data_IF_736876819613
#
_entry.id   IF_736876819613
#
_cell.length_a   1.000
_cell.length_b   1.000
_cell.length_c   1.000
_cell.angle_alpha   90.00
_cell.angle_beta   90.00
_cell.angle_gamma   90.00
#
_symmetry.space_group_name_H-M   'P 1'
#
loop_
_entity.id
_entity.type
_entity.pdbx_description
1 polymer ?
#
# COMPACT_ATOMS: atom_id res chain seq x y z
N UNK A 1 -71.28 10.69 -33.07
CA UNK A 1 -70.51 11.64 -31.93
C UNK A 1 -69.22 10.34 -32.06
N UNK A 2 -68.51 10.54 -32.37
CA UNK A 2 -67.38 11.18 -32.70
C UNK A 2 -66.82 11.64 -31.28
N UNK A 3 -65.88 10.57 -30.42
CA UNK A 3 -64.50 11.42 -30.34
C UNK A 3 -62.94 10.56 -30.04
N UNK A 4 -61.93 10.61 -30.05
CA UNK A 4 -60.84 9.84 -30.31
C UNK A 4 -59.75 9.73 -29.14
N UNK A 5 -59.10 8.85 -29.12
CA UNK A 5 -57.64 9.42 -28.36
C UNK A 5 -57.21 8.01 -26.93
N UNK A 6 -56.98 7.06 -26.87
CA UNK A 6 -55.83 7.15 -27.19
C UNK A 6 -54.21 7.86 -26.43
N UNK A 7 -53.90 6.43 -26.25
CA UNK A 7 -52.49 6.25 -25.40
C UNK A 7 -52.69 5.74 -24.03
N UNK A 8 -51.32 4.83 -23.42
CA UNK A 8 -50.05 4.50 -24.08
C UNK A 8 -49.65 3.07 -23.27
N UNK A 9 -48.81 1.98 -24.73
CA UNK A 9 -48.29 1.58 -24.16
C UNK A 9 -46.85 1.73 -23.31
N UNK A 10 -46.34 1.60 -22.19
CA UNK A 10 -45.51 1.62 -21.56
C UNK A 10 -44.61 0.27 -22.08
N UNK A 11 -43.65 -0.04 -22.52
CA UNK A 11 -43.03 -0.14 -22.88
C UNK A 11 -41.18 0.10 -21.68
N UNK A 12 -41.19 -1.22 -21.01
CA UNK A 12 -39.97 -0.75 -20.23
C UNK A 12 -39.03 -1.50 -21.23
N UNK A 13 -38.09 -0.23 -21.65
CA UNK A 13 -36.43 -0.05 -21.70
C UNK A 13 -35.77 -0.74 -21.10
N UNK A 14 -35.57 -2.25 -20.84
CA UNK A 14 -34.16 -3.06 -20.15
C UNK A 14 -32.98 -1.50 -20.46
N UNK A 15 -32.42 -0.68 -19.41
CA UNK A 15 -31.20 -0.21 -19.28
C UNK A 15 -29.72 -1.09 -19.19
N UNK A 16 -29.47 -1.94 -20.75
CA UNK A 16 -28.38 -2.23 -20.56
C UNK A 16 -27.03 -1.59 -19.90
N UNK A 17 -26.55 -1.45 -18.59
CA UNK A 17 -25.40 -1.22 -17.88
C UNK A 17 -24.33 -1.68 -18.46
N UNK A 18 -23.75 -0.38 -19.50
CA UNK A 18 -22.35 -0.56 -20.08
C UNK A 18 -21.61 -0.77 -18.82
N UNK A 19 -21.00 -2.09 -18.39
CA UNK A 19 -19.67 -1.57 -17.42
C UNK A 19 -18.48 -1.88 -17.86
N UNK A 20 -18.21 -0.46 -18.78
CA UNK A 20 -17.00 -0.11 -18.99
C UNK A 20 -15.67 -0.66 -17.99
N UNK A 21 -15.68 -1.23 -18.30
CA UNK A 21 -14.38 -1.78 -17.30
C UNK A 21 -13.09 -0.92 -18.09
N UNK A 22 -12.89 0.15 -18.03
CA UNK A 22 -11.41 0.94 -18.12
C UNK A 22 -10.77 -0.01 -17.67
N UNK A 23 -9.93 -1.24 -18.39
CA UNK A 23 -8.24 -1.60 -18.22
C UNK A 23 -7.95 -0.42 -18.53
N UNK A 24 -7.24 0.55 -17.63
CA UNK A 24 -6.55 1.29 -17.79
C UNK A 24 -4.83 0.41 -18.21
N UNK A 25 -4.69 0.26 -19.54
CA UNK A 25 -3.61 0.09 -19.92
C UNK A 25 -2.31 1.04 -19.60
N UNK A 26 -1.93 0.85 -18.43
CA UNK A 26 -0.52 1.05 -17.63
C UNK A 26 0.64 1.43 -18.97
N UNK A 27 0.69 1.97 -19.50
CA UNK A 27 1.95 1.89 -20.41
C UNK A 27 3.16 1.86 -19.27
N UNK A 28 4.12 0.26 -19.60
CA UNK A 28 5.19 0.11 -18.27
C UNK A 28 5.85 1.05 -19.61
N UNK A 29 6.66 2.22 -18.68
CA UNK A 29 7.58 3.16 -19.69
C UNK A 29 9.07 2.16 -19.02
N UNK A 30 8.87 0.67 -19.65
CA UNK A 30 10.15 0.13 -19.02
C UNK A 30 11.29 0.10 -20.66
N UNK A 31 11.01 1.09 -21.06
CA UNK A 31 11.85 1.20 -22.33
C UNK A 31 13.13 3.11 -21.98
N UNK A 32 12.59 3.53 -21.11
CA UNK A 32 13.70 4.68 -21.01
C UNK A 32 15.47 3.99 -20.41
N UNK A 33 15.53 3.07 -19.52
CA UNK A 33 16.80 2.86 -18.93
C UNK A 33 17.93 2.26 -20.29
N UNK A 34 17.21 1.70 -21.24
CA UNK A 34 18.41 1.03 -22.01
C UNK A 34 18.72 1.95 -23.24
N UNK A 35 17.87 3.10 -23.40
CA UNK A 35 18.28 3.91 -24.37
C UNK A 35 20.08 5.09 -24.11
N UNK A 36 20.04 4.98 -22.32
CA UNK A 36 21.52 5.90 -21.90
C UNK A 36 22.56 4.74 -21.50
N UNK A 37 21.97 3.13 -22.00
CA UNK A 37 23.04 2.44 -21.38
C UNK A 37 24.27 2.05 -22.71
N UNK A 38 23.36 2.77 -24.07
CA UNK A 38 24.87 1.99 -24.64
C UNK A 38 25.00 2.87 -26.25
N UNK A 39 24.22 4.01 -26.02
CA UNK A 39 24.94 5.21 -27.22
C UNK A 39 24.73 6.72 -27.02
N UNK A 40 26.04 7.11 -27.96
CA UNK A 40 26.38 8.88 -27.48
C UNK A 40 26.68 9.14 -26.49
N UNK A 41 27.57 10.06 -27.04
CA UNK A 41 29.12 11.04 -25.94
C UNK A 41 27.96 11.17 -24.91
N UNK A 42 28.47 10.89 -23.42
CA UNK A 42 28.46 11.70 -22.31
C UNK A 42 27.52 13.13 -22.45
N UNK A 43 26.56 13.55 -22.05
CA UNK A 43 26.24 15.21 -22.44
C UNK A 43 26.58 15.92 -20.90
N UNK A 44 27.10 16.80 -21.01
CA UNK A 44 27.54 17.43 -19.86
C UNK A 44 25.94 17.82 -18.71
N UNK A 45 26.55 17.69 -17.38
CA UNK A 45 25.56 18.05 -16.14
C UNK A 45 24.60 19.24 -16.55
N UNK A 46 23.74 19.36 -16.32
CA UNK A 46 22.57 20.53 -16.42
C UNK A 46 22.11 20.73 -15.43
N UNK A 47 21.66 21.93 -15.07
CA UNK A 47 20.83 22.34 -14.07
C UNK A 47 19.23 22.95 -14.06
N UNK A 48 18.92 22.44 -15.51
CA UNK A 48 17.73 22.82 -15.63
C UNK A 48 16.88 22.46 -17.02
N UNK A 49 15.94 22.31 -17.33
CA UNK A 49 15.07 22.16 -18.34
C UNK A 49 15.24 23.42 -19.52
N UNK A 50 15.15 24.03 -18.86
CA UNK A 50 15.60 25.49 -19.88
C UNK A 50 16.85 25.91 -20.60
N UNK A 51 18.02 24.94 -19.62
CA UNK A 51 19.16 24.88 -20.16
C UNK A 51 19.21 23.87 -21.91
N UNK A 52 18.55 22.71 -21.40
CA UNK A 52 18.42 21.54 -22.16
C UNK A 52 17.59 22.46 -23.47
N UNK A 53 16.85 22.89 -23.43
CA UNK A 53 15.55 23.41 -24.63
C UNK A 53 16.98 24.76 -25.28
N UNK A 54 17.77 25.44 -24.62
CA UNK A 54 18.71 26.20 -25.39
C UNK A 54 19.68 25.73 -26.00
N UNK A 55 20.31 24.51 -25.49
CA UNK A 55 21.05 23.90 -26.54
C UNK A 55 20.36 22.94 -27.28
N UNK A 56 19.63 22.17 -27.32
CA UNK A 56 18.40 22.42 -28.16
C UNK A 56 18.21 22.82 -29.70
N UNK A 57 17.87 24.02 -29.15
CA UNK A 57 17.65 25.04 -30.04
C UNK A 57 19.33 25.63 -31.11
N UNK A 58 20.28 25.68 -30.13
CA UNK A 58 21.74 25.85 -30.75
C UNK A 58 21.97 25.20 -31.48
N UNK A 59 22.30 23.68 -30.82
CA UNK A 59 22.46 22.44 -32.27
C UNK A 59 21.42 22.58 -33.17
N UNK A 60 20.43 22.87 -33.31
CA UNK A 60 19.19 22.58 -34.53
C UNK A 60 19.80 23.77 -35.33
N UNK A 61 20.56 24.80 -35.28
CA UNK A 61 21.32 26.30 -35.75
C UNK A 61 22.55 25.23 -36.52
N UNK A 62 23.45 24.66 -36.03
CA UNK A 62 24.63 23.92 -36.42
C UNK A 62 23.99 22.71 -37.16
N UNK A 63 23.20 22.30 -37.16
CA UNK A 63 22.48 21.21 -38.02
C UNK A 63 22.34 21.56 -39.51
N UNK A 64 21.43 22.85 -39.61
CA UNK A 64 21.13 23.30 -40.77
C UNK A 64 21.63 24.29 -41.38
N UNK A 65 22.90 24.72 -40.36
CA UNK A 65 24.02 25.38 -41.04
C UNK A 65 25.48 25.21 -40.82
N UNK A 66 25.67 23.90 -41.64
CA UNK A 66 27.15 23.23 -41.00
C UNK A 66 28.33 24.32 -41.71
N UNK A 67 28.71 24.49 -40.88
CA UNK A 67 29.77 25.47 -41.27
C UNK A 67 31.17 24.13 -41.17
N UNK A 68 31.75 24.45 -42.45
CA UNK A 68 33.38 24.23 -42.53
C UNK A 68 34.46 24.12 -41.43
N UNK A 69 33.97 23.40 -40.47
CA UNK A 69 34.96 23.59 -39.16
C UNK A 69 35.96 22.58 -39.46
N UNK A 70 37.58 22.69 -39.30
CA UNK A 70 37.99 21.26 -39.61
C UNK A 70 38.51 21.68 -38.36
N UNK A 71 37.49 20.38 -36.66
CA UNK A 71 38.18 20.22 -35.97
C UNK A 71 37.19 18.63 -35.62
N UNK A 72 37.98 17.59 -35.03
CA UNK A 72 37.28 16.24 -34.37
C UNK A 72 36.58 16.84 -33.28
N UNK A 73 35.31 15.96 -33.28
CA UNK A 73 34.99 14.95 -32.41
C UNK A 73 33.33 15.09 -31.88
N UNK A 74 32.48 15.86 -32.76
CA UNK A 74 31.30 15.75 -32.17
C UNK A 74 30.01 15.48 -33.14
N UNK A 75 29.22 14.81 -33.71
CA UNK A 75 28.45 14.71 -35.03
C UNK A 75 27.17 15.47 -34.20
N UNK A 76 26.95 16.56 -34.50
CA UNK A 76 25.62 17.80 -33.92
C UNK A 76 24.33 17.05 -33.62
N UNK A 77 24.12 15.98 -35.02
CA UNK A 77 22.75 15.32 -35.07
C UNK A 77 22.50 14.10 -33.82
N UNK A 78 24.14 14.18 -33.48
CA UNK A 78 23.77 12.25 -32.52
C UNK A 78 23.52 13.34 -31.00
N UNK A 79 24.23 14.38 -30.72
CA UNK A 79 24.31 15.32 -29.69
C UNK A 79 22.71 15.70 -29.43
N UNK A 80 22.08 16.24 -30.62
CA UNK A 80 20.65 16.78 -31.07
C UNK A 80 19.64 15.50 -30.54
N UNK A 81 20.03 14.55 -30.70
CA UNK A 81 18.99 13.12 -30.54
C UNK A 81 19.36 12.76 -28.65
N UNK A 82 20.58 12.90 -28.86
CA UNK A 82 20.86 12.71 -26.84
C UNK A 82 19.97 13.56 -25.76
N UNK A 83 19.87 15.05 -26.14
CA UNK A 83 19.16 16.05 -25.64
C UNK A 83 17.86 16.07 -25.95
N UNK A 84 17.17 15.59 -26.72
CA UNK A 84 16.13 15.43 -27.19
C UNK A 84 15.49 14.56 -26.42
N UNK A 85 16.44 13.34 -26.32
CA UNK A 85 16.00 11.98 -25.01
C UNK A 85 15.84 12.75 -24.12
N UNK A 86 16.97 13.47 -23.47
CA UNK A 86 17.14 14.00 -22.11
C UNK A 86 15.74 15.17 -21.73
N UNK A 87 15.17 15.73 -22.53
CA UNK A 87 14.24 17.04 -22.63
C UNK A 87 13.11 15.89 -22.15
N UNK A 88 12.61 14.74 -23.13
CA UNK A 88 11.21 13.92 -23.22
C UNK A 88 11.75 13.59 -21.37
N UNK A 89 12.64 12.73 -21.46
CA UNK A 89 13.08 12.30 -19.89
C UNK A 89 12.37 13.24 -18.60
N UNK A 90 12.61 14.68 -18.66
CA UNK A 90 12.66 15.61 -17.62
C UNK A 90 11.30 16.02 -17.78
N UNK A 91 10.56 16.40 -19.11
CA UNK A 91 9.07 17.06 -18.99
C UNK A 91 9.08 15.83 -18.44
N UNK A 92 8.71 14.35 -18.75
CA UNK A 92 7.95 13.15 -18.06
C UNK A 92 7.96 13.01 -16.83
N UNK A 93 8.97 13.36 -15.72
CA UNK A 93 9.60 13.81 -14.42
C UNK A 93 8.86 14.41 -13.94
N UNK A 94 8.85 16.23 -14.36
CA UNK A 94 8.28 16.75 -13.96
C UNK A 94 6.29 16.38 -14.19
N UNK A 95 5.93 16.25 -15.12
CA UNK A 95 4.19 15.34 -15.47
C UNK A 95 4.12 14.62 -14.35
N UNK A 96 4.69 13.40 -13.76
CA UNK A 96 4.67 12.43 -13.25
C UNK A 96 4.42 13.55 -11.63
N UNK A 97 5.54 14.23 -11.43
CA UNK A 97 5.54 14.88 -9.92
C UNK A 97 4.23 15.50 -9.97
N UNK A 98 3.65 16.62 -11.05
CA UNK A 98 2.50 17.37 -11.19
C UNK A 98 1.44 16.65 -10.76
N UNK A 99 0.91 15.64 -11.62
CA UNK A 99 -0.01 14.47 -11.88
C UNK A 99 0.08 14.14 -9.88
N UNK A 100 1.41 13.83 -9.38
CA UNK A 100 0.93 13.14 -8.20
C UNK A 100 0.25 14.48 -7.20
N UNK A 101 0.88 16.01 -7.29
CA UNK A 101 0.67 16.91 -6.55
C UNK A 101 -1.07 17.05 -6.44
N UNK A 102 -1.70 17.12 -8.10
CA UNK A 102 -3.22 17.62 -7.94
C UNK A 102 -4.18 16.04 -7.68
N UNK A 103 -3.38 14.66 -7.67
CA UNK A 103 -4.02 13.59 -6.88
C UNK A 103 -4.09 13.70 -5.46
N UNK A 104 -2.88 13.90 -4.68
CA UNK A 104 -2.35 14.70 -3.48
C UNK A 104 -3.79 15.64 -2.57
N UNK A 105 -3.86 16.68 -3.57
CA UNK A 105 -4.74 18.28 -3.68
C UNK A 105 -6.10 17.90 -3.18
N UNK A 106 -6.45 16.39 -4.10
CA UNK A 106 -7.66 15.79 -4.13
C UNK A 106 -8.25 14.92 -2.95
N UNK A 107 -7.43 14.56 -2.07
CA UNK A 107 -7.16 13.88 -1.36
C UNK A 107 -7.20 14.55 0.02
N UNK A 108 -6.52 16.00 -0.07
CA UNK A 108 -6.77 16.69 0.92
C UNK A 108 -8.06 17.02 1.05
N UNK A 109 -8.73 17.67 -0.02
CA UNK A 109 -10.05 17.92 0.05
C UNK A 109 -11.12 16.92 0.73
N UNK A 110 -11.16 16.23 0.47
CA UNK A 110 -12.09 14.73 1.01
C UNK A 110 -11.92 14.93 2.63
N UNK A 111 -10.21 15.05 3.31
CA UNK A 111 -10.30 15.26 4.64
C UNK A 111 -10.89 16.23 5.31
N UNK A 112 -11.91 17.55 4.32
CA UNK A 112 -12.74 18.59 5.46
C UNK A 112 -14.08 17.37 5.48
N UNK A 113 -14.63 16.51 5.69
CA UNK A 113 -15.55 16.27 5.78
C UNK A 113 -15.97 15.37 6.99
N UNK A 114 -16.83 16.02 7.44
CA UNK A 114 -17.06 15.27 8.96
C UNK A 114 -17.52 13.54 8.98
N UNK A 115 -16.88 12.94 9.32
CA UNK A 115 -17.42 11.76 9.52
C UNK A 115 -17.33 10.51 7.70
N UNK A 116 -16.44 10.57 6.97
CA UNK A 116 -16.28 10.12 5.82
C UNK A 116 -17.07 8.73 6.07
N UNK A 117 -17.70 8.88 4.81
CA UNK A 117 -18.26 7.15 4.37
C UNK A 117 -17.24 6.59 4.20
N UNK A 118 -17.72 5.38 4.21
CA UNK A 118 -16.67 3.85 3.79
C UNK A 118 -15.89 4.12 2.40
N UNK A 119 -16.49 4.59 1.68
CA UNK A 119 -16.38 5.15 -0.32
C UNK A 119 -15.40 6.57 0.09
N UNK A 120 -16.13 6.99 0.50
CA UNK A 120 -14.57 8.74 1.21
C UNK A 120 -13.52 8.30 1.58
N UNK A 121 -13.49 7.06 2.66
CA UNK A 121 -12.56 6.43 3.08
C UNK A 121 -11.37 6.03 1.84
N UNK A 122 -12.46 4.93 0.96
CA UNK A 122 -11.33 4.16 0.18
C UNK A 122 -10.92 5.20 -0.56
N UNK A 123 -11.69 6.10 -1.77
CA UNK A 123 -12.01 7.27 -2.45
C UNK A 123 -10.13 7.76 -2.07
N UNK A 124 -10.15 8.70 -0.86
CA UNK A 124 -8.96 9.04 -0.16
C UNK A 124 -8.00 8.19 0.24
N UNK A 125 -8.07 6.95 0.38
CA UNK A 125 -6.54 5.98 -0.11
C UNK A 125 -6.14 6.06 -1.15
N UNK A 126 -6.73 5.36 -2.22
CA UNK A 126 -6.97 5.46 -3.64
C UNK A 126 -6.28 6.20 -3.99
N UNK A 127 -6.73 7.42 -4.10
CA UNK A 127 -6.01 9.23 -4.38
C UNK A 127 -4.33 9.34 -3.83
N UNK A 128 -4.40 8.95 -2.26
CA UNK A 128 -3.05 9.06 -1.89
C UNK A 128 -2.10 7.71 -1.91
N UNK A 129 -2.61 6.53 -2.31
CA UNK A 129 -1.78 5.60 -2.88
C UNK A 129 -0.98 5.71 -4.47
N UNK A 130 -2.25 6.12 -5.28
CA UNK A 130 -1.97 6.65 -6.96
C UNK A 130 -0.95 7.66 -6.40
N UNK A 131 -1.11 8.69 -6.04
CA UNK A 131 0.04 9.81 -5.93
C UNK A 131 1.10 9.38 -5.72
N UNK A 132 1.42 8.23 -4.44
CA UNK A 132 2.75 7.76 -4.54
C UNK A 132 3.37 7.05 -5.44
N UNK A 133 2.39 5.86 -6.26
CA UNK A 133 2.67 5.42 -7.07
C UNK A 133 3.81 6.26 -8.12
N UNK A 134 3.28 7.26 -8.25
CA UNK A 134 3.50 8.07 -9.23
C UNK A 134 4.83 8.88 -8.54
N UNK A 135 5.14 9.29 -8.20
CA UNK A 135 6.36 9.87 -7.17
C UNK A 135 7.78 8.68 -6.83
N UNK A 136 7.25 6.99 -7.22
CA UNK A 136 7.91 6.28 -7.19
C UNK A 136 8.23 5.79 -8.73
N UNK A 137 7.57 6.36 -9.77
CA UNK A 137 7.74 6.17 -10.85
C UNK A 137 8.78 7.49 -11.68
N UNK A 138 8.92 8.72 -11.15
CA UNK A 138 9.52 9.32 -11.41
C UNK A 138 11.08 9.03 -11.81
N UNK A 139 11.76 9.32 -12.74
CA UNK A 139 12.92 8.46 -13.49
C UNK A 139 14.37 9.35 -12.42
N UNK A 140 15.32 8.00 -11.82
CA UNK A 140 16.06 8.47 -10.83
C UNK A 140 17.09 9.35 -11.37
N UNK A 141 17.49 9.27 -13.14
CA UNK A 141 18.65 10.68 -13.47
C UNK A 141 17.73 11.87 -13.79
N UNK A 142 16.31 12.02 -13.53
CA UNK A 142 15.62 13.28 -13.71
C UNK A 142 16.30 14.73 -13.09
N UNK A 143 16.38 15.52 -13.39
CA UNK A 143 16.79 16.68 -12.64
C UNK A 143 15.96 17.01 -11.30
N UNK A 144 15.06 16.60 -11.05
CA UNK A 144 14.03 17.03 -9.61
C UNK A 144 14.05 15.40 -8.99
N UNK A 145 14.93 14.51 -8.97
CA UNK A 145 15.16 13.07 -8.61
C UNK A 145 15.54 13.44 -7.07
N UNK A 146 16.10 14.58 -6.78
CA UNK A 146 16.76 14.54 -5.36
C UNK A 146 15.61 15.24 -4.79
N UNK A 147 14.54 15.95 -5.00
CA UNK A 147 13.07 16.09 -4.21
C UNK A 147 12.69 15.48 -3.66
N UNK A 148 12.29 14.03 -4.72
CA UNK A 148 11.58 13.04 -4.59
C UNK A 148 11.18 11.88 -3.36
N UNK A 149 12.43 12.03 -3.14
CA UNK A 149 12.42 11.27 -1.31
C UNK A 149 11.87 11.95 -0.38
N UNK A 150 12.10 13.20 -0.20
CA UNK A 150 11.40 13.84 0.71
C UNK A 150 10.11 14.36 0.63
N UNK A 151 9.52 14.29 -1.17
CA UNK A 151 8.31 14.40 -1.35
C UNK A 151 7.58 12.80 -1.01
N UNK A 152 8.43 11.94 -0.99
CA UNK A 152 7.62 10.30 -0.70
C UNK A 152 7.64 10.03 0.39
N UNK A 153 8.01 10.52 1.77
CA UNK A 153 8.34 10.75 2.90
C UNK A 153 7.12 11.69 3.80
N UNK A 154 6.92 12.69 3.25
CA UNK A 154 6.01 13.70 3.13
C UNK A 154 4.43 13.08 2.85
N UNK A 155 4.49 12.12 1.68
CA UNK A 155 2.95 11.49 1.37
C UNK A 155 3.03 10.20 1.95
N UNK A 156 3.95 9.73 2.15
CA UNK A 156 3.51 8.05 3.49
C UNK A 156 3.17 8.37 4.56
N UNK A 157 3.21 9.44 5.48
CA UNK A 157 2.01 10.10 6.38
C UNK A 157 0.83 9.77 6.34
N UNK A 158 0.29 10.74 5.36
CA UNK A 158 -0.58 11.03 4.76
C UNK A 158 -1.35 9.17 4.31
N UNK A 159 -1.22 8.53 3.49
CA UNK A 159 -1.29 7.42 3.49
C UNK A 159 -1.55 6.46 4.53
N UNK A 160 -0.73 6.54 5.08
CA UNK A 160 -0.45 5.52 6.58
C UNK A 160 -2.17 5.87 7.26
N UNK A 161 -2.31 7.64 6.94
CA UNK A 161 -3.61 7.72 8.05
C UNK A 161 -4.63 7.34 7.37
N UNK A 162 -4.88 7.71 6.22
CA UNK A 162 -5.86 7.27 5.24
C UNK A 162 -5.74 5.58 5.17
N UNK A 163 -5.28 4.70 4.63
CA UNK A 163 -5.17 3.45 4.99
C UNK A 163 -5.77 2.97 6.60
N UNK A 164 -5.41 3.70 7.58
CA UNK A 164 -5.89 3.31 8.96
C UNK A 164 -7.33 3.81 8.79
N UNK A 165 -7.97 4.96 8.48
CA UNK A 165 -8.81 5.36 8.59
C UNK A 165 -10.16 4.31 7.50
N UNK A 166 -9.58 3.90 6.35
CA UNK A 166 -10.36 3.29 5.63
C UNK A 166 -10.58 1.81 5.72
N UNK A 167 -9.59 1.18 6.08
CA UNK A 167 -9.70 0.05 7.13
C UNK A 167 -10.74 -0.27 8.29
N UNK A 168 -10.95 1.19 9.37
CA UNK A 168 -11.37 1.35 10.05
C UNK A 168 -13.00 1.39 9.70
N UNK A 169 -12.93 2.37 8.80
CA UNK A 169 -14.60 2.89 8.23
C UNK A 169 -15.18 1.32 7.79
N UNK A 170 -14.48 0.32 7.19
CA UNK A 170 -14.85 -1.34 6.44
C UNK A 170 -14.89 -2.15 7.72
N UNK A 171 -14.34 -1.79 8.74
CA UNK A 171 -14.53 -2.39 10.02
C UNK A 171 -15.66 -1.85 11.02
N UNK A 172 -16.11 -1.19 11.26
CA UNK A 172 -16.93 -0.63 11.81
C UNK A 172 -18.48 -1.63 11.79
N UNK A 173 -18.81 -2.54 11.25
CA UNK A 173 -19.56 -3.30 11.51
C UNK A 173 -19.40 -4.47 12.50
N UNK A 174 -17.82 -4.83 12.60
CA UNK A 174 -17.52 -5.34 14.06
C UNK A 174 -17.33 -4.66 15.35
N UNK A 175 -17.53 -3.19 15.22
CA UNK A 175 -18.51 -2.23 16.45
C UNK A 175 -19.90 -3.04 16.84
N UNK A 176 -20.73 -3.03 16.45
CA UNK A 176 -21.80 -3.76 16.90
C UNK A 176 -21.61 -5.14 17.40
N UNK A 177 -21.11 -6.17 17.00
CA UNK A 177 -20.57 -7.14 17.44
C UNK A 177 -19.86 -7.44 18.80
N UNK A 178 -19.04 -6.48 19.07
CA UNK A 178 -18.41 -5.89 20.32
C UNK A 178 -19.31 -5.82 21.22
N UNK A 179 -20.27 -4.70 21.38
CA UNK A 179 -21.22 -4.32 21.64
C UNK A 179 -22.03 -5.08 22.19
N UNK A 180 -22.39 -6.30 21.27
CA UNK A 180 -23.13 -7.03 21.93
C UNK A 180 -22.71 -8.07 22.92
N UNK A 181 -21.45 -7.95 23.07
CA UNK A 181 -20.89 -8.78 24.10
C UNK A 181 -20.92 -8.22 25.30
N UNK A 182 -21.78 -7.08 25.47
CA UNK A 182 -21.78 -6.54 27.21
C UNK A 182 -20.38 -5.63 27.55
N UNK A 183 -19.22 -6.32 27.07
CA UNK A 183 -17.75 -6.04 27.43
C UNK A 183 -17.50 -4.28 26.98
N UNK A 184 -16.77 -3.53 27.50
CA UNK A 184 -15.98 -2.23 27.29
C UNK A 184 -15.52 -2.49 25.81
N UNK A 185 -15.55 -1.76 25.01
CA UNK A 185 -15.54 -1.60 23.65
C UNK A 185 -14.05 -2.00 23.56
N UNK A 186 -13.26 -1.05 24.36
CA UNK A 186 -11.54 -1.49 24.69
C UNK A 186 -10.96 -2.83 25.37
N UNK A 187 -11.78 -3.46 25.49
CA UNK A 187 -11.29 -4.83 26.26
C UNK A 187 -11.53 -6.04 25.26
N UNK A 188 -12.39 -5.73 24.03
CA UNK A 188 -12.55 -6.46 23.02
C UNK A 188 -12.26 -6.38 21.95
N UNK A 189 -11.57 -7.53 21.23
CA UNK A 189 -10.69 -7.73 20.21
C UNK A 189 -11.10 -8.46 19.27
N UNK A 190 -11.44 -8.39 18.11
CA UNK A 190 -12.05 -8.90 16.95
C UNK A 190 -11.05 -8.49 15.68
N UNK A 191 -10.54 -9.56 15.15
CA UNK A 191 -10.27 -10.12 13.93
C UNK A 191 -10.53 -11.06 12.90
N UNK A 192 -11.14 -10.20 11.96
CA UNK A 192 -12.14 -11.21 10.92
C UNK A 192 -11.22 -11.37 9.68
N UNK A 193 -10.76 -12.65 8.94
CA UNK A 193 -9.95 -12.45 7.89
C UNK A 193 -10.41 -13.60 7.20
N UNK A 194 -10.47 -12.96 5.17
CA UNK A 194 -10.38 -14.12 4.60
C UNK A 194 -9.54 -14.91 4.35
N UNK A 195 -9.81 -16.04 3.44
CA UNK A 195 -9.07 -17.24 3.65
C UNK A 195 -7.71 -16.52 2.94
N UNK A 196 -8.09 -15.66 1.71
CA UNK A 196 -7.27 -14.85 0.66
C UNK A 196 -6.38 -13.31 1.30
N UNK A 197 -6.39 -13.56 3.22
CA UNK A 197 -5.17 -12.78 3.60
C UNK A 197 -6.03 -11.13 3.78
N UNK A 198 -6.78 -10.79 3.59
CA UNK A 198 -8.02 -9.43 3.44
C UNK A 198 -8.47 -9.59 5.12
N UNK A 199 -8.36 -9.02 6.21
CA UNK A 199 -8.21 -9.07 7.51
C UNK A 199 -9.43 -7.93 7.56
N UNK A 200 -10.41 -7.90 8.41
CA UNK A 200 -10.94 -6.62 9.40
C UNK A 200 -10.64 -6.72 10.85
N UNK A 201 -10.75 -5.79 11.43
CA UNK A 201 -9.80 -5.74 12.46
C UNK A 201 -11.28 -4.60 13.40
N UNK A 202 -11.15 -4.96 15.17
CA UNK A 202 -11.67 -3.94 15.80
C UNK A 202 -10.73 -4.14 16.96
N UNK A 203 -9.85 -3.19 17.05
CA UNK A 203 -8.61 -3.48 18.34
C UNK A 203 -7.77 -4.77 18.03
N UNK A 204 -7.97 -5.29 16.74
CA UNK A 204 -7.33 -7.08 16.89
C UNK A 204 -5.63 -6.91 16.21
N UNK A 205 -5.57 -5.62 16.11
CA UNK A 205 -4.11 -5.41 16.23
C UNK A 205 -2.83 -5.32 17.62
N UNK A 206 -3.57 -5.44 18.44
CA UNK A 206 -3.12 -5.14 19.78
C UNK A 206 -3.17 -7.02 20.18
N UNK A 207 -2.36 -7.05 20.88
CA UNK A 207 -2.27 -8.93 21.00
C UNK A 207 -3.40 -8.59 22.53
N UNK A 208 -3.96 -10.09 22.49
CA UNK A 208 -4.91 -10.50 23.18
C UNK A 208 -4.26 -10.60 24.57
N UNK A 209 -4.43 -10.14 25.94
CA UNK A 209 -3.97 -10.42 27.40
C UNK A 209 -3.38 -11.69 27.76
N UNK A 210 -4.43 -12.62 27.01
CA UNK A 210 -4.19 -14.20 27.17
C UNK A 210 -4.35 -14.70 25.66
N UNK A 211 -3.71 -15.32 24.86
CA UNK A 211 -3.97 -16.74 24.00
C UNK A 211 -4.61 -17.64 24.17
N UNK A 212 -4.87 -17.91 25.94
CA UNK A 212 -5.57 -19.26 26.58
C UNK A 212 -5.52 -20.09 25.55
N UNK A 213 -6.73 -21.12 25.34
CA UNK A 213 -6.15 -22.46 24.40
C UNK A 213 -5.97 -22.48 23.14
N UNK A 214 -6.07 -21.35 22.47
CA UNK A 214 -5.88 -20.74 21.36
C UNK A 214 -3.82 -21.17 21.16
N UNK A 215 -3.04 -21.17 21.84
CA UNK A 215 -2.13 -21.59 21.86
C UNK A 215 -1.83 -23.00 21.34
N UNK A 216 -2.61 -24.10 21.53
CA UNK A 216 -2.52 -25.28 21.23
C UNK A 216 -2.47 -25.54 20.04
N UNK A 217 -2.98 -24.56 18.91
CA UNK A 217 -2.81 -24.43 17.59
C UNK A 217 -1.40 -24.47 16.92
N UNK A 218 -0.93 -23.66 17.05
CA UNK A 218 0.66 -23.58 16.73
C UNK A 218 1.21 -24.49 17.75
N UNK A 219 0.94 -24.90 18.62
CA UNK A 219 2.23 -26.08 19.44
C UNK A 219 1.54 -27.23 18.58
N UNK A 220 0.39 -27.97 18.20
CA UNK A 220 0.21 -29.05 17.17
C UNK A 220 0.73 -28.68 15.80
N UNK A 221 0.87 -27.31 14.88
CA UNK A 221 1.42 -26.94 13.71
C UNK A 221 2.61 -27.52 14.54
N UNK A 222 3.56 -27.48 14.97
CA UNK A 222 4.83 -27.49 15.14
C UNK A 222 5.12 -29.04 15.77
N UNK A 223 4.26 -29.43 16.46
CA UNK A 223 4.21 -31.11 16.71
C UNK A 223 4.41 -31.79 15.06
N UNK A 224 3.20 -31.50 14.18
CA UNK A 224 2.61 -32.05 13.08
C UNK A 224 4.28 -32.23 12.04
N UNK A 225 5.08 -30.73 11.91
CA UNK A 225 5.98 -30.54 11.26
C UNK A 225 7.18 -31.44 11.65
N UNK A 226 7.47 -31.63 12.99
CA UNK A 226 8.23 -32.73 13.89
C UNK A 226 8.07 -33.82 13.58
N UNK A 227 6.84 -34.28 13.69
CA UNK A 227 6.76 -35.64 13.52
C UNK A 227 6.97 -35.74 11.25
N UNK A 228 6.48 -34.95 10.54
CA UNK A 228 6.93 -34.74 9.22
C UNK A 228 8.58 -35.63 9.16
N UNK A 229 9.34 -34.11 9.87
CA UNK A 229 10.51 -34.23 9.84
C UNK A 229 11.26 -35.19 10.01
N UNK A 230 10.69 -36.02 11.27
CA UNK A 230 11.10 -37.26 12.09
C UNK A 230 11.02 -38.14 12.05
N UNK A 231 10.19 -38.21 11.01
CA UNK A 231 9.17 -39.95 10.32
C UNK A 231 8.45 -40.25 11.43
N UNK A 232 7.82 -39.88 13.08
CA UNK A 232 7.55 -40.22 13.90
C UNK A 232 6.24 -40.73 13.55
N UNK A 233 6.09 -42.52 13.96
CA UNK A 233 4.49 -42.92 13.95
C UNK A 233 3.62 -42.22 15.03
N UNK A 234 2.60 -42.29 14.30
CA UNK A 234 1.81 -41.22 15.11
C UNK A 234 0.96 -42.53 16.17
N UNK A 235 0.91 -43.23 15.99
CA UNK A 235 0.35 -44.68 16.60
C UNK A 235 1.57 -45.30 17.59
N UNK A 236 2.47 -44.04 17.71
CA UNK A 236 3.38 -44.56 19.22
C UNK A 236 2.88 -43.96 20.52
N UNK A 237 2.73 -45.20 20.81
CA UNK A 237 1.87 -44.72 22.29
C UNK A 237 2.90 -44.08 23.08
N UNK A 238 2.28 -43.07 24.46
CA UNK A 238 2.89 -42.09 25.04
C UNK A 238 1.88 -42.56 26.56
N UNK A 239 2.99 -42.66 27.39
CA UNK A 239 2.18 -42.66 28.68
C UNK A 239 2.52 -41.03 29.33
N UNK A 240 1.44 -40.87 30.38
CA UNK A 240 1.02 -39.71 30.89
C UNK A 240 1.12 -40.50 32.59
N UNK A 241 1.69 -39.72 33.27
CA UNK A 241 1.69 -40.13 34.70
C UNK A 241 0.51 -39.02 35.42
N UNK A 242 -0.36 -39.64 35.46
CA UNK A 242 -1.65 -38.78 35.98
C UNK A 242 -1.59 -38.21 37.14
N UNK A 243 -1.31 -36.96 37.76
CA UNK A 243 -1.56 -36.39 39.13
C UNK A 243 -2.25 -36.45 40.21
N UNK A 244 -1.46 -37.76 40.72
CA UNK A 244 -2.16 -38.46 42.15
C UNK A 244 -1.45 -37.10 42.69
N UNK A 245 -2.78 -36.61 43.20
CA UNK A 245 -2.97 -35.58 44.37
C UNK A 245 -2.21 -36.61 45.73
N UNK A 246 -1.32 -35.90 46.35
CA UNK A 246 -1.11 -37.08 47.55
C UNK A 246 -1.80 -36.72 48.12
N UNK A 247 -3.41 -37.36 49.00
CA UNK A 247 -4.14 -37.33 50.08
C UNK A 247 -3.43 -36.97 51.17
N UNK A 248 -3.18 -36.22 51.28
CA UNK A 248 -1.81 -35.38 52.74
C UNK A 248 -2.95 -36.14 53.85
N UNK A 249 -2.81 -36.81 54.63
CA UNK A 249 -3.44 -37.47 55.78
C UNK A 249 -3.85 -36.18 57.14
N UNK A 250 -4.78 -36.28 57.88
CA UNK A 250 -4.60 -34.93 58.82
C UNK A 250 -3.78 -34.56 59.55
N UNK A 251 -2.78 -34.05 59.33
CA UNK A 251 -1.93 -33.39 60.18
C UNK A 251 -2.70 -32.82 61.50
N UNK A 252 -3.34 -33.33 62.36
CA UNK A 252 -3.54 -32.88 63.38
C UNK A 252 -2.33 -32.08 63.94
N UNK A 253 -2.47 -30.50 63.90
CA UNK A 253 -1.55 -29.59 64.82
C UNK A 253 -0.25 -28.98 64.84
N UNK A 254 -0.78 -27.52 64.92
CA UNK A 254 0.40 -26.53 64.49
C UNK A 254 0.01 -25.49 63.08
N UNK A 255 0.29 -24.91 63.01
CA UNK A 255 0.21 -23.69 62.30
C UNK A 255 1.91 -23.00 62.14
N UNK A 256 2.17 -23.25 60.88
CA UNK A 256 3.70 -22.20 60.68
C UNK A 256 3.48 -21.02 60.02
N UNK A 257 3.45 -19.85 60.80
CA UNK A 257 3.16 -18.48 60.39
C UNK A 257 4.23 -18.54 59.17
N UNK A 258 4.25 -18.19 58.09
CA UNK A 258 5.22 -18.13 56.78
C UNK A 258 4.74 -16.68 56.25
N UNK A 259 5.28 -15.61 56.34
CA UNK A 259 5.22 -14.18 55.81
C UNK A 259 5.17 -14.29 54.58
N UNK A 260 4.23 -12.98 53.71
CA UNK A 260 4.09 -12.61 52.62
C UNK A 260 5.00 -12.26 51.94
N UNK A 261 5.91 -12.93 50.65
CA UNK A 261 7.31 -11.83 49.97
C UNK A 261 5.82 -11.61 48.97
N UNK A 262 5.98 -9.95 48.90
CA UNK A 262 5.64 -9.30 47.94
C UNK A 262 6.37 -9.48 46.47
N UNK A 263 6.27 -10.08 45.63
CA UNK A 263 6.73 -9.92 44.10
C UNK A 263 6.35 -8.71 43.38
N UNK A 264 6.65 -7.15 43.22
CA UNK A 264 6.85 -7.03 42.46
C UNK A 264 7.11 -7.15 41.03
N UNK A 265 6.67 -6.50 40.18
CA UNK A 265 7.42 -7.06 38.79
C UNK A 265 6.99 -5.49 37.94
N UNK A 266 7.88 -4.62 37.63
CA UNK A 266 7.73 -3.72 36.64
C UNK A 266 7.86 -4.10 35.47
#
# INVERSE_FOLDING_TARGET
>A
MKWFWGRLLVVPLGTLTWLAGATMIRPSLALAPALETEAATPLPAFESLEELYKLRDRLWLQVEEPKNSPSDSENPLETLQAVEIRIHLEETAVELRNRSVRLASQAIELDKATNPSVDDAGTRYALWKEAMDLLHEVPSQSLIADDIPAKIAQYQAHLDRASYAYDTARSSFLGEIAKATGLPADDVRITVCHIEGECRRWYGNTAPASPASLIKLPIAIALMQKVSEEKINLDTKWWSIGATTPKTPPISGREPNIPYAKSSCG
#
